data_IF_910008798050
#
_entry.id   IF_910008798050
#
_cell.length_a   1.000
_cell.length_b   1.000
_cell.length_c   1.000
_cell.angle_alpha   90.00
_cell.angle_beta   90.00
_cell.angle_gamma   90.00
#
_symmetry.space_group_name_H-M   'P 1'
#
loop_
_entity.id
_entity.type
_entity.pdbx_description
1 polymer ?
#
# COMPACT_ATOMS: atom_id res chain seq x y z
N UNK A 1 -24.24 1.26 -53.75
CA UNK A 1 -25.32 -0.15 -54.35
C UNK A 1 -24.99 -0.92 -53.51
N UNK A 2 -25.77 -1.67 -52.68
CA UNK A 2 -26.97 -1.46 -52.09
C UNK A 2 -27.44 -1.78 -50.91
N UNK A 3 -28.18 -0.50 -50.37
CA UNK A 3 -29.35 -0.73 -49.15
C UNK A 3 -29.85 -2.43 -49.55
N UNK A 4 -30.20 -2.62 -48.23
CA UNK A 4 -31.12 -2.68 -46.91
C UNK A 4 -30.86 -4.21 -46.35
N UNK A 5 -30.61 -4.13 -44.72
CA UNK A 5 -32.56 -3.98 -43.81
C UNK A 5 -31.43 -4.24 -42.41
N UNK A 6 -32.00 -3.00 -41.80
CA UNK A 6 -32.89 -2.55 -40.41
C UNK A 6 -33.40 -4.37 -40.18
N UNK A 7 -32.79 -4.41 -38.95
CA UNK A 7 -33.50 -5.14 -37.49
C UNK A 7 -33.52 -4.37 -36.47
N UNK A 8 -34.34 -3.98 -36.02
CA UNK A 8 -34.91 -3.21 -34.53
C UNK A 8 -34.54 -4.77 -33.44
N UNK A 9 -33.68 -4.54 -32.85
CA UNK A 9 -33.85 -4.90 -31.06
C UNK A 9 -33.71 -4.18 -30.24
N UNK A 10 -34.60 -3.00 -29.71
CA UNK A 10 -35.19 -1.98 -28.68
C UNK A 10 -35.79 -3.21 -27.90
N UNK A 11 -34.68 -4.08 -26.54
CA UNK A 11 -35.29 -4.27 -25.48
C UNK A 11 -34.43 -4.07 -24.07
N UNK A 12 -35.02 -3.53 -23.69
CA UNK A 12 -34.17 -3.67 -22.09
C UNK A 12 -32.86 -3.18 -21.28
N UNK A 13 -33.38 -1.58 -20.88
CA UNK A 13 -32.97 -0.86 -19.80
C UNK A 13 -33.04 -1.94 -18.62
N UNK A 14 -32.36 -1.67 -17.74
CA UNK A 14 -32.20 -1.76 -16.13
C UNK A 14 -30.79 -2.94 -15.75
N UNK A 15 -30.09 -2.53 -15.35
CA UNK A 15 -28.70 -3.36 -14.85
C UNK A 15 -28.90 -2.26 -13.44
N UNK A 16 -29.43 -3.00 -12.48
CA UNK A 16 -29.79 -3.34 -11.16
C UNK A 16 -30.35 -2.05 -10.29
N UNK A 17 -31.24 -1.94 -9.26
CA UNK A 17 -31.63 -1.11 -8.72
C UNK A 17 -30.83 -0.90 -7.52
N UNK A 18 -30.48 -0.13 -6.79
CA UNK A 18 -29.42 0.06 -5.38
C UNK A 18 -29.87 -0.62 -4.57
N UNK A 19 -29.76 -1.79 -3.72
CA UNK A 19 -29.59 -2.34 -2.70
C UNK A 19 -30.48 -1.24 -1.46
N UNK A 20 -30.38 -0.13 -1.47
CA UNK A 20 -30.74 0.98 -0.62
C UNK A 20 -32.23 1.51 -1.03
N UNK A 21 -32.46 1.11 -2.31
CA UNK A 21 -34.22 1.77 -2.59
C UNK A 21 -35.36 0.59 -1.93
N UNK A 22 -34.96 -0.78 -2.08
CA UNK A 22 -35.40 -2.01 -1.86
C UNK A 22 -35.80 -1.32 -0.13
N UNK A 23 -35.51 -0.64 0.91
CA UNK A 23 -35.67 -0.87 1.92
C UNK A 23 -36.72 0.16 2.54
N UNK A 24 -37.55 1.10 1.45
CA UNK A 24 -38.47 2.06 1.62
C UNK A 24 -39.34 1.98 0.73
N UNK A 25 -39.85 0.88 0.22
CA UNK A 25 -41.23 0.26 -0.37
C UNK A 25 -42.09 -0.79 0.39
N UNK A 26 -41.41 -0.93 1.55
CA UNK A 26 -42.21 -1.98 2.21
C UNK A 26 -43.58 -1.25 3.35
N UNK A 27 -43.57 0.32 2.76
CA UNK A 27 -44.51 0.82 4.36
C UNK A 27 -45.53 1.65 3.70
N UNK A 28 -46.23 0.90 2.77
CA UNK A 28 -47.47 1.50 1.97
C UNK A 28 -48.40 0.72 1.23
N UNK A 29 -49.07 -0.55 2.26
CA UNK A 29 -50.68 -0.98 1.89
C UNK A 29 -51.21 -0.68 2.51
N UNK A 30 -52.62 -0.22 2.47
CA UNK A 30 -53.38 -0.10 3.33
C UNK A 30 -54.64 -1.39 3.49
N UNK A 31 -54.28 -1.99 4.37
CA UNK A 31 -55.25 -3.20 4.84
C UNK A 31 -56.27 -2.89 6.37
N UNK A 32 -57.11 -2.81 5.75
CA UNK A 32 -58.30 -1.97 6.62
C UNK A 32 -58.84 -3.27 7.59
N UNK A 33 -58.74 -3.39 8.82
CA UNK A 33 -59.30 -3.86 9.99
C UNK A 33 -59.67 -3.16 11.10
N UNK A 34 -61.05 -3.09 11.56
CA UNK A 34 -61.63 -2.92 12.79
C UNK A 34 -60.69 -3.28 14.30
N UNK A 35 -60.63 -2.17 15.10
CA UNK A 35 -60.89 -2.30 16.23
C UNK A 35 -59.90 -2.38 17.51
N UNK A 36 -59.56 -1.10 18.45
CA UNK A 36 -58.99 -1.28 19.99
C UNK A 36 -57.69 -0.66 19.84
N UNK A 37 -57.81 0.29 20.33
CA UNK A 37 -56.73 1.32 20.68
C UNK A 37 -55.26 1.00 21.64
N UNK A 38 -54.41 1.31 21.01
CA UNK A 38 -53.15 1.36 21.41
C UNK A 38 -52.12 1.97 20.69
N UNK A 39 -51.29 3.33 20.78
CA UNK A 39 -50.96 4.46 20.02
C UNK A 39 -49.21 3.81 19.10
N UNK A 40 -49.83 3.23 18.10
CA UNK A 40 -48.27 3.09 17.34
C UNK A 40 -47.85 4.18 16.53
N UNK A 41 -47.54 5.49 16.86
CA UNK A 41 -47.09 6.43 16.22
C UNK A 41 -45.83 5.75 15.47
N UNK A 42 -45.83 5.59 14.39
CA UNK A 42 -44.61 5.28 13.04
C UNK A 42 -43.81 7.15 13.65
N UNK A 43 -42.11 6.78 13.92
CA UNK A 43 -41.10 7.81 14.09
C UNK A 43 -41.65 8.90 13.01
N UNK A 44 -41.92 9.66 13.86
CA UNK A 44 -41.69 11.50 12.84
C UNK A 44 -40.51 11.16 13.07
N UNK A 45 -39.50 11.50 11.70
CA UNK A 45 -37.93 11.56 11.69
C UNK A 45 -38.15 12.95 11.21
N UNK A 46 -37.27 13.85 12.18
CA UNK A 46 -37.54 15.02 12.37
C UNK A 46 -36.51 15.59 11.06
N UNK A 47 -36.60 17.20 10.54
CA UNK A 47 -35.71 17.39 9.79
C UNK A 47 -34.32 17.82 10.60
N UNK A 48 -34.57 17.90 11.79
CA UNK A 48 -33.48 18.02 12.49
C UNK A 48 -32.58 16.37 12.25
N UNK A 49 -33.12 15.90 12.51
CA UNK A 49 -32.51 14.09 11.96
C UNK A 49 -32.02 13.93 10.85
N UNK A 50 -32.65 14.44 9.97
CA UNK A 50 -32.16 14.09 8.57
C UNK A 50 -31.25 15.09 8.04
N UNK A 51 -31.23 16.29 8.48
CA UNK A 51 -29.68 17.38 8.81
C UNK A 51 -28.70 16.90 9.57
N UNK A 52 -28.83 16.38 10.50
CA UNK A 52 -27.95 15.42 11.03
C UNK A 52 -27.49 14.00 10.62
N UNK A 53 -28.10 13.65 9.64
CA UNK A 53 -27.90 12.40 8.66
C UNK A 53 -26.91 12.70 7.62
N UNK A 54 -27.34 13.91 6.88
CA UNK A 54 -26.68 14.76 6.15
C UNK A 54 -25.54 15.47 6.64
N UNK A 55 -25.23 16.12 7.53
CA UNK A 55 -24.11 16.44 8.79
C UNK A 55 -22.72 15.48 8.46
N UNK A 56 -23.64 14.31 9.35
CA UNK A 56 -22.80 13.44 9.61
C UNK A 56 -22.19 12.66 8.15
N UNK A 57 -22.74 12.21 7.24
CA UNK A 57 -22.30 11.94 5.57
C UNK A 57 -21.03 12.80 5.31
N UNK A 58 -21.62 14.03 5.19
CA UNK A 58 -20.23 15.20 4.74
C UNK A 58 -19.19 15.23 5.82
N UNK A 59 -19.16 15.54 6.89
CA UNK A 59 -18.31 14.93 7.96
C UNK A 59 -17.48 13.82 7.74
N UNK A 60 -18.43 12.45 7.33
CA UNK A 60 -17.12 11.94 6.72
C UNK A 60 -16.42 11.74 5.55
N UNK A 61 -17.38 12.38 4.93
CA UNK A 61 -16.74 12.85 3.30
C UNK A 61 -15.67 13.01 3.42
N UNK A 62 -15.73 13.82 4.18
CA UNK A 62 -14.92 15.25 4.20
C UNK A 62 -13.43 14.93 4.84
N UNK A 63 -14.06 14.00 6.41
CA UNK A 63 -12.48 13.46 6.80
C UNK A 63 -11.84 12.31 6.10
N UNK A 64 -12.65 11.43 5.24
CA UNK A 64 -11.79 10.58 3.83
C UNK A 64 -11.19 11.45 3.07
N UNK A 65 -11.43 12.80 3.13
CA UNK A 65 -10.57 13.45 1.78
C UNK A 65 -9.31 14.15 2.29
N UNK A 66 -9.24 14.21 3.68
CA UNK A 66 -8.06 15.13 4.28
C UNK A 66 -7.75 13.95 4.85
N UNK A 67 -7.92 12.93 5.03
CA UNK A 67 -7.07 12.01 5.51
C UNK A 67 -6.32 11.36 3.97
N UNK A 68 -6.76 11.18 3.21
CA UNK A 68 -6.23 11.09 1.32
C UNK A 68 -5.25 11.82 1.60
N UNK A 69 -5.69 12.99 1.39
CA UNK A 69 -4.51 14.58 0.77
C UNK A 69 -3.51 14.19 2.06
N UNK A 70 -3.26 14.03 3.43
CA UNK A 70 -2.56 13.92 4.42
C UNK A 70 -1.09 12.70 3.66
N UNK A 71 -1.76 11.34 3.85
CA UNK A 71 -1.30 10.36 2.97
C UNK A 71 -0.07 10.70 1.86
N UNK A 72 -1.52 11.15 0.90
CA UNK A 72 -0.47 11.90 -0.42
C UNK A 72 0.58 12.60 -0.28
N UNK A 73 0.35 13.95 0.41
CA UNK A 73 1.57 14.68 1.17
C UNK A 73 2.49 14.11 1.53
N UNK A 74 2.24 13.38 2.56
CA UNK A 74 3.68 12.57 3.28
C UNK A 74 4.28 11.50 2.18
N UNK A 75 3.70 10.93 1.28
CA UNK A 75 4.38 10.34 0.10
C UNK A 75 5.52 11.46 -1.15
N UNK A 76 4.31 12.54 -1.18
CA UNK A 76 5.55 13.06 -1.90
C UNK A 76 6.65 13.88 -1.24
N UNK A 77 6.38 14.02 -0.27
CA UNK A 77 7.55 14.77 0.66
C UNK A 77 8.83 13.73 1.06
N UNK A 78 8.01 12.52 0.95
CA UNK A 78 9.18 11.17 1.18
C UNK A 78 9.96 11.15 -0.03
N UNK A 79 9.38 11.02 -1.16
CA UNK A 79 10.41 11.20 -2.49
C UNK A 79 10.81 12.40 -2.50
N UNK A 80 10.51 13.91 -2.28
CA UNK A 80 11.11 14.64 -2.35
C UNK A 80 12.58 14.71 -1.39
N UNK A 81 12.26 14.40 -0.20
CA UNK A 81 13.27 13.82 0.51
C UNK A 81 14.47 13.18 0.25
N UNK A 82 14.05 11.72 -0.66
CA UNK A 82 15.18 10.96 -1.14
C UNK A 82 15.56 11.87 -2.67
N UNK A 83 15.27 12.25 -3.25
CA UNK A 83 15.44 13.22 -4.51
C UNK A 83 16.45 14.12 -4.10
N UNK A 84 16.72 14.92 -2.92
CA UNK A 84 17.09 15.74 -2.33
C UNK A 84 18.91 15.46 -1.70
N UNK A 85 18.72 14.51 -1.44
CA UNK A 85 20.00 13.59 -1.38
C UNK A 85 21.20 13.06 -2.74
N UNK A 86 22.05 13.84 -3.00
CA UNK A 86 22.62 13.93 -4.60
C UNK A 86 23.90 12.82 -3.65
N UNK A 87 23.59 11.19 -3.52
CA UNK A 87 24.99 10.45 -2.92
C UNK A 87 25.84 10.47 -3.94
N UNK A 88 27.80 10.54 -3.75
CA UNK A 88 28.45 10.72 -4.34
C UNK A 88 29.02 9.05 -5.06
N UNK A 89 28.04 8.03 -4.17
CA UNK A 89 28.66 6.37 -4.22
C UNK A 89 27.28 5.81 -3.81
N UNK A 90 27.22 5.00 -5.16
CA UNK A 90 25.70 4.28 -5.25
C UNK A 90 25.47 3.17 -3.98
N UNK A 91 26.62 3.06 -3.48
CA UNK A 91 26.00 2.01 -1.79
C UNK A 91 25.65 3.13 -0.97
N UNK A 92 26.70 3.79 -0.48
CA UNK A 92 25.42 4.95 0.20
C UNK A 92 24.05 5.63 0.09
N UNK A 93 23.78 5.81 -0.94
CA UNK A 93 22.66 5.74 -1.40
C UNK A 93 21.75 4.66 -1.12
N UNK A 94 21.90 3.37 -1.39
CA UNK A 94 21.09 2.23 -0.87
C UNK A 94 20.85 1.99 0.72
N UNK A 95 22.15 2.63 1.21
CA UNK A 95 22.21 2.44 2.69
C UNK A 95 20.92 3.34 3.47
N UNK A 96 20.92 4.60 2.82
CA UNK A 96 20.59 5.26 2.93
C UNK A 96 19.01 5.37 2.78
N UNK A 97 18.43 4.69 1.37
CA UNK A 97 17.15 4.42 1.88
C UNK A 97 16.49 3.13 2.45
N UNK A 98 17.29 2.01 2.91
CA UNK A 98 17.17 1.48 3.88
C UNK A 98 16.63 2.09 4.81
N UNK A 99 18.13 3.00 5.60
CA UNK A 99 17.70 3.28 7.00
C UNK A 99 16.29 3.96 6.76
N UNK A 100 15.91 4.89 5.77
CA UNK A 100 14.53 5.45 5.86
C UNK A 100 13.70 4.44 5.69
N UNK A 101 13.57 3.19 4.97
CA UNK A 101 12.59 2.88 4.76
C UNK A 101 12.44 1.92 6.31
N UNK A 102 13.34 1.87 7.20
CA UNK A 102 13.54 1.32 8.45
C UNK A 102 12.99 2.20 9.29
N UNK A 103 13.53 3.53 9.32
CA UNK A 103 12.97 4.28 10.47
C UNK A 103 11.24 4.36 9.76
N UNK A 104 10.97 4.48 8.86
CA UNK A 104 9.03 4.41 8.70
C UNK A 104 8.80 3.33 9.04
N UNK A 105 9.02 2.20 8.85
CA UNK A 105 9.01 0.88 9.36
C UNK A 105 8.46 0.90 11.29
N UNK A 106 9.69 1.45 12.07
CA UNK A 106 9.30 2.11 13.07
C UNK A 106 8.30 2.29 13.85
N UNK A 107 8.53 4.08 12.91
CA UNK A 107 7.47 4.72 13.57
C UNK A 107 5.50 3.98 12.65
N UNK A 108 5.76 3.26 11.77
CA UNK A 108 4.29 2.24 11.88
C UNK A 108 4.38 1.84 13.21
N UNK A 109 5.54 1.37 13.41
CA UNK A 109 4.73 0.22 14.46
C UNK A 109 4.29 0.84 15.63
N UNK A 110 5.04 2.29 15.87
CA UNK A 110 4.69 2.88 17.24
C UNK A 110 3.57 3.53 16.99
N UNK A 111 2.83 4.07 15.69
CA UNK A 111 1.39 4.30 15.40
C UNK A 111 0.55 3.03 15.49
N UNK A 112 0.51 1.93 15.54
CA UNK A 112 0.23 0.54 15.75
C UNK A 112 -0.47 0.46 17.31
N UNK A 113 1.08 0.77 18.01
CA UNK A 113 1.05 0.67 19.34
C UNK A 113 -0.05 1.25 19.75
N UNK A 114 0.22 2.50 19.47
CA UNK A 114 -1.14 3.61 19.96
C UNK A 114 -2.05 3.66 19.85
N UNK A 115 -2.55 2.91 18.68
CA UNK A 115 -3.81 2.27 18.40
C UNK A 115 -4.28 0.85 18.93
N UNK A 116 -3.20 0.48 19.98
CA UNK A 116 -3.76 -0.95 20.69
C UNK A 116 -3.85 -1.94 19.63
N UNK A 117 -2.69 -1.98 18.76
CA UNK A 117 -2.77 -3.12 17.74
C UNK A 117 -1.26 -3.38 18.02
N UNK A 118 -0.79 -4.16 18.87
CA UNK A 118 0.10 -4.79 19.21
C UNK A 118 1.07 -5.73 18.25
N UNK A 119 0.09 -6.62 18.09
CA UNK A 119 0.21 -7.69 16.72
C UNK A 119 0.83 -7.61 15.77
N UNK A 120 0.23 -6.35 15.43
CA UNK A 120 0.64 -5.93 13.91
C UNK A 120 1.98 -4.85 14.07
N UNK A 121 2.54 -4.30 15.26
CA UNK A 121 3.69 -3.65 15.31
C UNK A 121 4.85 -4.42 15.24
N UNK A 122 4.45 -5.87 16.10
CA UNK A 122 5.59 -7.25 15.87
C UNK A 122 5.61 -7.32 14.81
N UNK A 123 4.71 -7.47 13.68
CA UNK A 123 5.10 -8.31 12.20
C UNK A 123 5.64 -7.43 11.67
N UNK A 124 5.65 -5.94 11.89
CA UNK A 124 6.12 -5.03 10.93
C UNK A 124 8.14 -5.05 11.45
N UNK A 125 7.96 -4.93 12.98
CA UNK A 125 9.56 -4.80 13.43
C UNK A 125 10.24 -6.25 13.04
N UNK A 126 9.61 -7.35 12.71
CA UNK A 126 10.11 -9.07 12.88
C UNK A 126 10.43 -8.30 11.31
N UNK A 127 9.57 -7.70 10.08
CA UNK A 127 10.02 -7.69 8.79
C UNK A 127 10.96 -6.92 8.88
N UNK A 128 11.38 -5.82 9.48
CA UNK A 128 12.67 -5.32 9.49
C UNK A 128 13.87 -5.82 10.26
N UNK A 129 13.59 -6.38 10.82
CA UNK A 129 14.60 -7.25 11.87
C UNK A 129 15.41 -8.15 10.59
N UNK A 130 14.30 -8.92 9.64
CA UNK A 130 14.69 -9.75 9.07
C UNK A 130 15.51 -8.85 7.57
N UNK A 131 14.91 -7.68 7.16
CA UNK A 131 16.00 -6.29 6.13
C UNK A 131 17.25 -5.82 6.78
N UNK A 132 16.99 -6.00 8.59
CA UNK A 132 18.38 -5.24 9.09
C UNK A 132 19.32 -6.66 8.72
N UNK A 133 19.13 -7.91 8.91
CA UNK A 133 19.98 -9.06 9.28
C UNK A 133 21.08 -9.38 7.34
N UNK A 134 19.72 -9.21 6.54
CA UNK A 134 20.05 -9.63 5.24
C UNK A 134 21.27 -8.05 5.02
N UNK A 135 20.45 -6.49 5.32
CA UNK A 135 21.69 -5.84 5.17
C UNK A 135 23.18 -5.63 5.70
N UNK A 136 22.91 -6.13 7.05
CA UNK A 136 24.55 -6.29 7.87
C UNK A 136 25.24 -7.54 7.12
N UNK A 137 24.57 -8.83 6.33
CA UNK A 137 25.45 -9.83 5.57
C UNK A 137 25.66 -9.22 4.21
N UNK A 138 25.27 -8.44 3.36
CA UNK A 138 25.88 -7.31 2.32
C UNK A 138 26.67 -6.79 2.62
N UNK A 139 26.93 -5.88 3.52
CA UNK A 139 28.12 -4.77 4.04
C UNK A 139 28.61 -5.69 4.66
N UNK A 140 28.88 -7.14 5.10
CA UNK A 140 30.14 -8.15 5.49
C UNK A 140 30.50 -8.10 4.14
N UNK A 141 30.00 -8.62 3.24
CA UNK A 141 30.35 -9.16 1.48
C UNK A 141 31.27 -8.13 0.87
N UNK A 142 30.34 -6.68 1.05
CA UNK A 142 30.78 -5.42 0.55
C UNK A 142 32.82 -5.19 1.01
N UNK A 143 32.89 -5.24 2.41
CA UNK A 143 34.00 -4.80 3.27
C UNK A 143 34.87 -6.24 3.08
N UNK A 144 34.80 -7.42 3.25
CA UNK A 144 35.69 -8.32 2.85
C UNK A 144 36.25 -8.38 1.57
N UNK A 145 35.53 -7.64 0.09
CA UNK A 145 35.34 -8.16 -1.03
C UNK A 145 36.35 -7.07 -1.93
N UNK A 146 37.29 -7.64 -2.69
CA UNK A 146 38.03 -6.55 -3.31
C UNK A 146 36.80 -5.28 -4.57
N UNK A 147 36.03 -6.12 -4.69
CA UNK A 147 34.93 -5.33 -5.77
C UNK A 147 34.08 -4.84 -4.74
N UNK A 148 33.96 -4.97 -3.57
CA UNK A 148 33.25 -3.88 -2.35
C UNK A 148 31.56 -3.93 -3.15
N UNK A 149 30.89 -2.80 -3.24
CA UNK A 149 29.40 -2.84 -3.71
C UNK A 149 29.65 -3.22 -5.07
N UNK A 150 30.14 -3.69 -5.85
CA UNK A 150 30.11 -4.38 -7.03
C UNK A 150 30.19 -5.54 -6.53
N UNK A 151 30.64 -6.58 -6.26
CA UNK A 151 30.67 -8.28 -5.57
C UNK A 151 29.20 -8.40 -5.27
N UNK A 152 28.59 -7.40 -4.16
CA UNK A 152 27.03 -7.20 -3.33
C UNK A 152 26.46 -7.18 -4.50
N UNK A 153 26.51 -6.73 -5.83
CA UNK A 153 25.44 -6.57 -6.79
C UNK A 153 25.40 -8.06 -7.77
N UNK A 154 26.21 -8.19 -7.53
CA UNK A 154 26.33 -9.77 -8.12
C UNK A 154 26.00 -10.75 -7.65
N UNK A 155 26.06 -10.72 -6.47
CA UNK A 155 25.66 -11.58 -5.02
C UNK A 155 24.47 -11.80 -5.08
N UNK A 156 23.73 -10.38 -5.21
CA UNK A 156 22.09 -9.70 -5.27
C UNK A 156 21.61 -10.56 -6.53
N UNK A 157 22.07 -10.57 -7.79
CA UNK A 157 21.44 -11.47 -9.25
C UNK A 157 21.77 -12.85 -9.38
N UNK A 158 22.31 -13.65 -8.34
CA UNK A 158 21.95 -14.89 -8.66
C UNK A 158 21.32 -15.35 -7.36
N UNK A 159 20.06 -15.34 -7.47
CA UNK A 159 18.85 -15.02 -7.05
C UNK A 159 18.71 -16.86 -5.51
N UNK A 160 19.67 -17.32 -5.61
CA UNK A 160 19.47 -18.60 -4.83
C UNK A 160 20.77 -18.43 -3.30
N UNK A 161 20.63 -18.17 -2.00
CA UNK A 161 21.46 -18.21 -1.27
C UNK A 161 21.19 -19.06 0.09
N UNK A 162 21.98 -19.90 -0.01
CA UNK A 162 21.28 -21.52 1.12
C UNK A 162 22.83 -21.13 1.96
N UNK A 163 22.92 -20.90 3.28
CA UNK A 163 24.31 -20.61 3.95
C UNK A 163 25.40 -21.59 3.71
N UNK A 164 25.33 -22.97 3.14
CA UNK A 164 26.42 -23.75 2.85
C UNK A 164 27.47 -23.09 1.27
N UNK A 165 26.67 -22.77 0.64
CA UNK A 165 27.31 -22.12 -0.47
C UNK A 165 27.88 -20.88 -0.76
N UNK A 166 27.69 -19.99 0.50
CA UNK A 166 27.69 -18.40 0.27
C UNK A 166 29.42 -18.58 -0.17
N UNK A 167 30.66 -19.03 0.70
CA UNK A 167 31.98 -18.80 0.41
C UNK A 167 32.19 -18.71 -1.06
N UNK A 168 31.66 -19.98 -1.89
CA UNK A 168 32.10 -20.59 -3.46
C UNK A 168 31.55 -19.02 -3.84
N UNK A 169 30.31 -18.60 -4.18
CA UNK A 169 29.51 -18.22 -4.99
C UNK A 169 30.35 -16.40 -4.41
N UNK A 170 30.50 -15.68 -3.42
CA UNK A 170 30.85 -14.77 -3.02
C UNK A 170 32.73 -14.63 -3.88
N UNK A 171 33.48 -15.43 -3.91
CA UNK A 171 34.51 -15.72 -4.51
C UNK A 171 34.42 -15.54 -6.45
N UNK A 172 33.17 -16.33 -6.48
CA UNK A 172 32.59 -16.18 -7.81
C UNK A 172 32.27 -14.93 -8.26
N UNK A 173 31.75 -14.30 -7.61
CA UNK A 173 30.79 -12.90 -7.83
C UNK A 173 32.43 -11.41 -7.99
N UNK A 174 32.84 -12.17 -6.63
CA UNK A 174 34.47 -10.98 -6.81
C UNK A 174 35.37 -10.82 -7.95
N UNK A 175 35.85 -12.38 -8.42
CA UNK A 175 36.02 -12.80 -9.88
C UNK A 175 35.23 -11.85 -10.88
N UNK A 176 34.00 -12.10 -10.73
CA UNK A 176 33.45 -11.62 -12.08
C UNK A 176 33.49 -10.24 -11.91
N UNK A 177 33.51 -9.52 -11.11
CA UNK A 177 33.70 -7.78 -10.39
C UNK A 177 34.75 -7.30 -11.00
N UNK A 178 35.69 -8.02 -10.69
CA UNK A 178 37.42 -8.03 -11.15
C UNK A 178 37.52 -8.26 -12.43
N UNK A 179 37.25 -8.87 -12.86
CA UNK A 179 37.07 -9.02 -14.69
C UNK A 179 36.52 -7.98 -15.11
N UNK A 180 35.08 -7.51 -15.03
CA UNK A 180 34.29 -7.07 -15.64
C UNK A 180 34.78 -5.49 -15.59
N UNK A 181 35.62 -4.82 -14.48
CA UNK A 181 36.31 -3.68 -14.30
C UNK A 181 37.71 -3.87 -15.24
N UNK A 182 38.61 -5.03 -15.28
CA UNK A 182 39.56 -5.16 -15.84
C UNK A 182 39.32 -4.47 -17.99
N UNK A 183 38.06 -5.26 -18.12
CA UNK A 183 37.88 -5.62 -19.56
C UNK A 183 37.14 -3.82 -19.96
N UNK A 184 36.75 -2.72 -18.67
CA UNK A 184 36.55 -1.68 -18.85
C UNK A 184 37.38 -0.86 -18.76
N UNK A 185 38.44 -0.81 -18.41
CA UNK A 185 40.08 -0.51 -18.31
C UNK A 185 40.79 -0.42 -19.63
N UNK A 186 40.74 -1.45 -20.23
CA UNK A 186 41.10 -1.65 -21.56
C UNK A 186 40.71 -1.48 -22.96
N UNK A 187 39.40 -0.31 -22.58
CA UNK A 187 38.45 -0.13 -24.22
C UNK A 187 38.38 1.51 -23.86
#
# INVERSE_FOLDING_TARGET
MSDSDLDLDDRELTKSPDKSIAALRSAAEPTKRNGNSEQDRAPEVSNADLFSLMTTYFNNKLSGIEKNFSDTTETLVKRAKKAENTFKFKGNQLQFELNSDIQDSISTAIGYIEKNRPKKAVRVLEDSSVQLKKRNKLIRIADKSEGGWRTVNEYLSDEVASDSEDEKRIRAADNRAVKKDQSRENR
#
